data_IF_881593627594
#
_entry.id   IF_881593627594
#
_cell.length_a   1.000
_cell.length_b   1.000
_cell.length_c   1.000
_cell.angle_alpha   90.00
_cell.angle_beta   90.00
_cell.angle_gamma   90.00
#
_symmetry.space_group_name_H-M   'P 1'
#
loop_
_entity.id
_entity.type
_entity.pdbx_description
1 polymer ?
#
# COMPACT_ATOMS: atom_id res chain seq x y z
N UNK A 1 14.10 10.69 -10.74
CA UNK A 1 12.99 10.70 -10.92
C UNK A 1 12.84 10.67 -9.04
N UNK A 2 13.30 10.98 -8.38
CA UNK A 2 13.70 11.34 -7.28
C UNK A 2 12.10 11.24 -6.53
N UNK A 3 10.67 11.74 -6.68
CA UNK A 3 9.33 12.30 -6.41
C UNK A 3 8.73 10.66 -6.23
N UNK A 4 9.15 9.52 -7.17
CA UNK A 4 8.20 8.62 -7.06
C UNK A 4 8.83 7.17 -6.22
N UNK A 5 10.05 7.43 -5.71
CA UNK A 5 10.78 6.93 -4.70
C UNK A 5 10.39 7.36 -3.52
N UNK A 6 10.68 8.60 -2.95
CA UNK A 6 9.67 9.16 -1.45
C UNK A 6 8.52 8.91 -1.74
N UNK A 7 7.75 9.06 -2.78
CA UNK A 7 6.26 8.65 -2.82
C UNK A 7 6.15 7.20 -2.25
N UNK A 8 6.82 5.99 -3.07
CA UNK A 8 6.66 4.83 -2.67
C UNK A 8 7.20 4.72 -1.15
N UNK A 9 8.27 5.23 -0.45
CA UNK A 9 8.44 5.18 0.98
C UNK A 9 7.38 5.45 1.90
N UNK A 10 6.63 7.08 1.59
CA UNK A 10 5.42 7.29 2.10
C UNK A 10 4.33 6.20 1.99
N UNK A 11 4.59 5.94 0.91
CA UNK A 11 3.06 4.70 0.91
C UNK A 11 2.68 3.59 1.25
N UNK A 12 4.57 3.32 1.78
CA UNK A 12 5.50 1.78 2.60
C UNK A 12 4.55 1.91 4.05
N UNK A 13 4.88 3.25 4.48
CA UNK A 13 4.93 3.52 5.89
C UNK A 13 3.58 3.67 6.31
N UNK A 14 2.89 4.43 5.38
CA UNK A 14 1.22 4.40 5.57
C UNK A 14 0.96 3.09 5.79
N UNK A 15 0.87 1.96 5.01
CA UNK A 15 0.62 1.22 4.46
C UNK A 15 0.80 -0.40 6.22
N UNK A 16 2.29 0.37 6.78
CA UNK A 16 2.72 -0.36 8.10
C UNK A 16 2.17 0.31 9.41
N UNK A 17 1.41 1.36 9.21
CA UNK A 17 0.58 1.87 9.85
C UNK A 17 -0.94 0.99 10.12
N UNK A 18 -0.99 0.33 9.23
CA UNK A 18 -2.80 -0.34 9.38
C UNK A 18 -2.37 -1.64 10.22
N UNK A 19 -3.10 -2.25 11.05
CA UNK A 19 -2.86 -3.23 12.10
C UNK A 19 -3.64 -4.33 11.21
N UNK A 20 -2.34 -5.67 11.48
CA UNK A 20 -2.86 -6.57 10.95
C UNK A 20 -1.74 -6.80 9.13
N UNK A 21 -0.85 -5.59 9.12
CA UNK A 21 0.08 -5.69 8.03
C UNK A 21 1.38 -6.14 8.83
N UNK A 22 1.64 -7.74 8.45
CA UNK A 22 2.99 -7.75 8.79
C UNK A 22 4.28 -6.93 7.63
N UNK A 23 4.05 -7.11 6.45
CA UNK A 23 5.08 -6.36 5.34
C UNK A 23 4.59 -5.42 4.70
N UNK A 24 4.57 -4.63 3.77
CA UNK A 24 4.13 -4.04 3.09
C UNK A 24 5.21 -3.50 1.83
N UNK A 25 5.29 -3.96 0.43
CA UNK A 25 6.06 -3.38 -0.32
C UNK A 25 5.07 -2.69 -1.81
N UNK A 26 5.65 -1.32 -1.87
CA UNK A 26 5.45 -0.23 -2.70
C UNK A 26 6.07 -0.44 -3.95
N UNK A 27 5.60 0.05 -5.23
CA UNK A 27 6.33 0.04 -6.60
C UNK A 27 5.11 1.37 -7.13
N UNK A 28 6.21 2.94 -7.67
CA UNK A 28 5.24 3.88 -8.25
C UNK A 28 6.09 3.50 -9.27
N UNK A 29 4.89 3.40 -10.25
CA UNK A 29 4.64 3.43 -12.09
C UNK A 29 4.64 4.82 -12.40
N UNK A 30 4.94 5.72 -13.54
CA UNK A 30 3.71 6.47 -14.02
C UNK A 30 2.68 7.02 -13.83
N UNK A 31 1.67 6.03 -13.91
CA UNK A 31 0.42 6.25 -13.91
C UNK A 31 -0.37 5.55 -12.75
N UNK A 32 0.55 4.49 -11.91
CA UNK A 32 -0.01 3.04 -11.16
C UNK A 32 0.88 2.74 -10.09
N UNK A 33 0.09 2.96 -8.44
CA UNK A 33 0.73 2.81 -7.63
C UNK A 33 0.50 1.28 -7.26
N UNK A 34 1.36 0.31 -7.28
CA UNK A 34 1.39 -1.45 -6.54
C UNK A 34 1.65 -1.58 -5.51
N UNK A 35 0.91 -1.59 -4.63
CA UNK A 35 1.05 -2.56 -3.16
C UNK A 35 0.49 -3.42 -3.31
N UNK A 36 2.09 -4.11 -2.66
CA UNK A 36 1.64 -6.09 -2.03
C UNK A 36 1.55 -5.79 -0.25
N UNK A 37 0.82 -6.19 0.01
CA UNK A 37 0.91 -6.21 1.84
C UNK A 37 0.48 -7.83 2.20
N UNK A 38 1.20 -7.97 3.01
CA UNK A 38 1.48 -9.35 3.93
C UNK A 38 0.61 -9.42 4.79
N UNK A 39 -0.66 -9.70 5.53
CA UNK A 39 -1.33 -9.76 6.36
C UNK A 39 -0.96 -11.30 7.22
N UNK A 40 -1.12 -11.44 8.86
CA UNK A 40 -0.27 -12.71 9.93
C UNK A 40 -1.62 -12.57 10.21
N UNK A 41 -2.55 -11.73 10.92
CA UNK A 41 -3.75 -12.76 11.60
C UNK A 41 -5.37 -12.14 11.20
N UNK A 42 -5.36 -10.88 10.88
CA UNK A 42 -7.02 -10.16 10.23
C UNK A 42 -7.26 -10.89 9.12
N UNK A 43 -8.71 -10.69 9.10
CA UNK A 43 -9.23 -10.77 7.78
C UNK A 43 -8.75 -10.19 6.84
N UNK A 44 -9.08 -10.27 6.10
CA UNK A 44 -8.13 -9.98 4.26
C UNK A 44 -8.67 -9.12 3.93
N UNK A 45 -10.12 -9.04 3.83
CA UNK A 45 -10.70 -7.88 3.67
C UNK A 45 -10.98 -6.57 4.09
N UNK A 46 -11.24 -6.59 5.58
CA UNK A 46 -11.10 -5.82 6.59
C UNK A 46 -9.70 -5.04 6.56
N UNK A 47 -8.49 -5.83 5.77
CA UNK A 47 -7.17 -5.15 6.35
C UNK A 47 -7.04 -4.49 4.45
N UNK A 48 -7.76 -5.26 4.10
CA UNK A 48 -7.85 -4.79 2.43
C UNK A 48 -8.13 -3.06 2.13
N UNK A 49 -9.59 -3.19 2.67
CA UNK A 49 -11.07 -2.10 3.08
C UNK A 49 -9.91 -0.99 4.02
N UNK A 50 -9.02 -1.25 4.74
CA UNK A 50 -8.41 0.09 5.75
C UNK A 50 -7.46 0.27 4.75
N UNK A 51 -6.50 -0.63 4.42
CA UNK A 51 -5.36 -0.31 3.10
C UNK A 51 -5.57 0.54 2.22
N UNK A 52 -7.00 0.22 1.72
CA UNK A 52 -7.30 0.84 0.05
C UNK A 52 -7.75 2.40 0.67
N UNK A 53 -8.20 2.63 1.91
CA UNK A 53 -8.53 3.98 2.09
C UNK A 53 -7.50 5.05 2.38
N UNK A 54 -6.55 4.33 3.55
CA UNK A 54 -5.05 4.55 4.09
C UNK A 54 -4.19 5.59 2.50
N UNK A 55 -4.20 4.44 1.87
CA UNK A 55 -3.38 4.53 0.85
C UNK A 55 -3.98 5.81 -0.76
N UNK A 56 -5.73 5.38 -0.31
CA UNK A 56 -5.90 6.94 -1.48
C UNK A 56 -6.40 7.41 -1.02
N UNK A 57 -6.55 8.29 0.23
CA UNK A 57 -5.53 9.48 1.32
C UNK A 57 -4.06 9.92 1.13
N UNK A 58 -3.47 9.04 1.43
CA UNK A 58 -1.86 9.44 1.43
C UNK A 58 -1.71 9.72 -0.60
N UNK A 59 -2.38 9.26 -1.17
CA UNK A 59 -1.54 9.04 -3.03
C UNK A 59 -1.97 10.57 -3.07
N UNK A 60 -3.59 11.06 -2.63
CA UNK A 60 -4.27 12.51 -2.88
C UNK A 60 -3.82 13.41 -2.22
N UNK A 61 -2.76 13.23 -0.63
CA UNK A 61 -1.84 13.92 -0.03
C UNK A 61 -0.64 14.11 -0.56
N UNK A 62 0.03 13.40 -1.36
CA UNK A 62 1.42 13.84 -1.81
C UNK A 62 0.85 14.88 -3.34
N UNK A 63 0.13 15.68 -3.73
CA UNK A 63 -0.21 16.56 -4.58
C UNK A 63 0.22 16.20 -5.97
N UNK A 64 0.08 15.49 -6.36
CA UNK A 64 0.44 15.28 -7.72
C UNK A 64 -0.74 15.42 -8.69
N UNK A 65 -0.44 16.19 -9.70
CA UNK A 65 -1.00 16.89 -10.79
C UNK A 65 -2.10 15.72 -11.47
N UNK A 66 -1.98 14.60 -11.31
CA UNK A 66 -2.82 13.20 -11.84
C UNK A 66 -2.65 12.32 -10.77
N UNK A 67 -3.26 11.78 -10.15
CA UNK A 67 -3.67 10.82 -9.06
C UNK A 67 -2.86 9.11 -9.37
N UNK A 68 -2.12 8.81 -9.41
CA UNK A 68 -1.99 7.23 -9.47
C UNK A 68 -3.11 6.53 -8.97
N UNK A 69 -3.93 5.49 -10.06
CA UNK A 69 -4.51 4.67 -9.67
C UNK A 69 -3.71 3.69 -8.46
N UNK A 70 -4.46 3.30 -7.61
CA UNK A 70 -3.89 2.35 -6.65
C UNK A 70 -4.14 0.57 -6.25
N UNK A 71 -3.29 -0.19 -7.16
CA UNK A 71 -3.52 -1.61 -6.90
C UNK A 71 -2.75 -2.00 -6.20
N UNK A 72 -3.75 -2.63 -5.21
CA UNK A 72 -3.35 -3.39 -3.63
C UNK A 72 -3.72 -4.76 -3.82
N UNK A 73 -2.82 -5.48 -3.40
CA UNK A 73 -2.61 -6.75 -3.57
C UNK A 73 -1.86 -7.15 -1.94
N UNK A 74 -3.34 -7.91 -1.22
CA UNK A 74 -3.56 -8.47 0.00
C UNK A 74 -2.88 -9.72 0.12
N UNK A 75 -1.60 -10.44 0.61
CA UNK A 75 -1.55 -12.13 1.20
C UNK A 75 -1.96 -12.36 1.95
N UNK A 76 -2.22 -13.71 2.49
CA UNK A 76 -1.82 -14.36 3.96
C UNK A 76 -0.22 -14.87 3.35
N UNK A 77 0.47 -14.77 4.27
CA UNK A 77 2.03 -15.39 4.27
C UNK A 77 1.35 -17.14 4.09
N UNK A 78 1.66 -18.10 3.12
CA UNK A 78 1.39 -19.20 2.88
C UNK A 78 2.18 -19.52 4.42
N UNK A 79 1.60 -20.47 5.38
CA UNK A 79 1.79 -21.80 5.92
C UNK A 79 3.61 -22.05 6.10
N UNK A 80 3.95 -21.49 6.81
CA UNK A 80 6.04 -22.12 6.56
C UNK A 80 5.89 -23.39 6.68
N UNK A 81 5.73 -23.80 5.48
CA UNK A 81 6.00 -25.10 5.29
C UNK A 81 7.82 -25.35 5.77
#
# INVERSE_FOLDING_TARGET
>A
GLHRNAAATVLRDRAMEVSGVQSARVRMRRRRARVRALSHFRELDDVRADLDGVLDGAVRGLGLARPPAVSLRVKRPGRKG
#
